data_IF_126872337559
#
_entry.id   IF_126872337559
#
_cell.length_a   1.000
_cell.length_b   1.000
_cell.length_c   1.000
_cell.angle_alpha   90.00
_cell.angle_beta   90.00
_cell.angle_gamma   90.00
#
_symmetry.space_group_name_H-M   'P 1'
#
loop_
_entity.id
_entity.type
_entity.pdbx_description
1 polymer ?
#
# COMPACT_ATOMS: atom_id res chain seq x y z
N UNK A 1 11.40 -30.77 -12.54
CA UNK A 1 10.61 -31.60 -11.27
C UNK A 1 11.09 -31.28 -10.18
N UNK A 2 10.12 -31.63 -9.10
CA UNK A 2 10.41 -31.51 -7.49
C UNK A 2 10.50 -30.26 -6.72
N UNK A 3 9.82 -28.94 -7.96
CA UNK A 3 10.02 -27.78 -7.21
C UNK A 3 9.23 -27.61 -5.76
N UNK A 4 8.10 -27.94 -5.64
CA UNK A 4 6.54 -27.94 -4.57
C UNK A 4 6.75 -28.70 -3.15
N UNK A 5 8.67 -29.04 -3.78
CA UNK A 5 8.79 -29.31 -2.16
C UNK A 5 10.69 -28.85 -1.90
N UNK A 6 10.59 -27.85 -2.49
CA UNK A 6 11.80 -26.61 -2.23
C UNK A 6 11.35 -25.98 -0.94
N UNK A 7 12.35 -25.92 0.14
CA UNK A 7 12.04 -25.37 0.85
C UNK A 7 11.93 -23.53 1.28
N UNK A 8 13.33 -23.75 0.15
CA UNK A 8 13.18 -21.94 -0.19
C UNK A 8 11.78 -21.50 -0.50
N UNK A 9 10.39 -21.91 -1.29
CA UNK A 9 9.40 -21.52 -1.91
C UNK A 9 8.23 -21.79 -0.64
N UNK A 10 8.61 -22.17 0.34
CA UNK A 10 7.42 -21.83 1.21
C UNK A 10 7.55 -20.65 2.29
N UNK A 11 6.09 -20.37 1.83
CA UNK A 11 5.45 -19.05 2.75
C UNK A 11 5.46 -18.90 3.63
N UNK A 12 6.49 -18.43 4.56
CA UNK A 12 6.01 -18.41 5.91
C UNK A 12 5.61 -16.73 6.70
N UNK A 13 6.39 -15.97 6.28
CA UNK A 13 6.58 -14.66 6.91
C UNK A 13 5.63 -13.99 5.30
N UNK A 14 4.85 -12.87 5.43
CA UNK A 14 3.65 -11.69 4.46
C UNK A 14 4.87 -11.14 3.86
N UNK A 15 5.13 -10.76 2.61
CA UNK A 15 5.58 -9.61 1.82
C UNK A 15 5.03 -8.24 2.18
N UNK A 16 5.44 -7.12 2.35
CA UNK A 16 4.85 -5.80 2.69
C UNK A 16 4.01 -5.75 1.49
N UNK A 17 2.99 -5.20 1.84
CA UNK A 17 1.61 -4.86 0.95
C UNK A 17 0.78 -3.58 1.27
N UNK A 18 0.05 -2.72 0.16
CA UNK A 18 -0.35 -1.48 0.39
C UNK A 18 -1.75 -1.65 -0.69
N UNK A 19 -2.56 -1.28 -0.33
CA UNK A 19 -4.14 -1.32 -1.29
C UNK A 19 -4.85 0.18 -0.88
N UNK A 20 -5.53 0.37 -2.04
CA UNK A 20 -6.57 2.02 -1.97
C UNK A 20 -7.61 1.36 -1.86
N UNK A 21 -8.52 1.89 -0.74
CA UNK A 21 -9.26 1.74 -0.38
C UNK A 21 -11.00 3.05 -0.36
N UNK A 22 -10.04 4.25 -0.67
CA UNK A 22 -10.83 5.21 -0.98
C UNK A 22 -9.95 6.14 -2.39
N UNK A 23 -10.65 6.45 -3.23
CA UNK A 23 -11.75 6.30 -3.62
C UNK A 23 -12.81 4.26 -3.70
N UNK A 24 -13.10 4.30 -3.83
CA UNK A 24 -13.85 2.79 -3.86
C UNK A 24 -14.18 2.49 -5.12
N UNK A 25 -14.19 1.42 -5.82
CA UNK A 25 -14.87 0.82 -6.76
C UNK A 25 -15.72 1.43 -7.36
N UNK A 26 -15.74 1.99 -8.47
CA UNK A 26 -17.39 2.67 -9.20
C UNK A 26 -17.34 3.98 -8.26
N UNK A 27 -16.77 4.44 -7.47
CA UNK A 27 -17.03 5.85 -7.05
C UNK A 27 -17.19 7.01 -7.81
N UNK A 28 -18.21 7.78 -7.85
CA UNK A 28 -18.50 9.26 -7.76
C UNK A 28 -18.20 10.21 -7.16
N UNK A 29 -17.20 10.84 -7.53
CA UNK A 29 -16.63 11.72 -6.48
C UNK A 29 -17.30 12.72 -6.99
N UNK A 30 -17.87 14.32 -6.73
CA UNK A 30 -18.56 15.06 -7.16
C UNK A 30 -17.49 16.48 -7.14
N UNK A 31 -17.49 16.91 -7.90
CA UNK A 31 -16.78 18.35 -8.04
C UNK A 31 -17.12 19.70 -7.23
N UNK A 32 -17.30 19.61 -6.28
CA UNK A 32 -17.62 20.90 -5.29
C UNK A 32 -17.13 22.41 -5.04
N UNK A 33 -16.38 22.38 -6.56
CA UNK A 33 -15.92 23.89 -6.60
C UNK A 33 -14.51 23.51 -6.80
N UNK A 34 -13.96 24.77 -7.32
CA UNK A 34 -12.03 24.85 -7.70
C UNK A 34 -11.40 24.70 -6.85
N UNK A 35 -11.47 24.36 -5.22
CA UNK A 35 -10.98 23.91 -4.02
C UNK A 35 -11.08 22.81 -3.11
N UNK A 36 -12.27 22.04 -3.97
CA UNK A 36 -12.38 20.77 -3.48
C UNK A 36 -11.51 19.62 -2.90
N UNK A 37 -10.91 19.08 -2.01
CA UNK A 37 -10.29 18.07 -1.68
C UNK A 37 -11.05 16.63 -1.55
N UNK A 38 -10.39 15.33 -1.49
CA UNK A 38 -10.51 14.46 -1.68
C UNK A 38 -9.53 13.80 -0.91
N UNK A 39 -10.46 12.76 0.34
CA UNK A 39 -9.08 11.97 1.46
C UNK A 39 -9.04 10.98 0.82
N UNK A 40 -7.69 10.22 0.38
CA UNK A 40 -7.41 8.87 -0.35
C UNK A 40 -7.51 8.08 0.91
N UNK A 41 -7.85 6.88 0.90
CA UNK A 41 -7.46 6.11 2.16
C UNK A 41 -7.00 4.61 2.05
N UNK A 42 -6.58 3.94 2.72
CA UNK A 42 -6.40 2.37 2.26
C UNK A 42 -5.42 2.23 3.78
N UNK A 43 -4.85 0.83 3.46
CA UNK A 43 -4.21 -0.28 4.73
C UNK A 43 -3.04 -0.42 3.36
N UNK A 44 -2.20 -0.67 4.81
CA UNK A 44 -1.19 -1.00 4.50
C UNK A 44 -0.58 -2.31 5.68
N UNK A 45 0.54 -3.64 5.34
CA UNK A 45 0.95 -4.22 6.04
C UNK A 45 2.14 -5.22 5.44
N UNK A 46 3.26 -5.64 6.54
CA UNK A 46 4.07 -6.41 6.12
C UNK A 46 4.24 -7.31 7.37
N UNK A 47 4.88 -8.44 6.84
CA UNK A 47 5.11 -9.62 7.60
C UNK A 47 6.27 -9.63 8.66
N UNK A 48 6.40 -10.89 9.58
CA UNK A 48 7.59 -11.03 10.03
C UNK A 48 7.92 -9.79 11.47
N UNK A 49 6.51 -9.02 11.96
CA UNK A 49 6.24 -8.09 12.62
C UNK A 49 6.88 -6.50 12.64
N UNK A 50 7.38 -6.70 11.01
CA UNK A 50 8.24 -5.30 10.50
C UNK A 50 7.26 -4.39 10.81
N UNK A 51 7.47 -3.16 11.11
CA UNK A 51 6.03 -2.00 11.13
C UNK A 51 6.35 -1.53 9.57
N UNK A 52 5.55 -0.97 9.29
CA UNK A 52 5.29 0.35 7.79
C UNK A 52 5.22 1.17 8.63
N UNK A 53 6.61 1.98 7.85
CA UNK A 53 7.45 3.46 8.23
C UNK A 53 6.72 4.12 7.01
N UNK A 54 6.55 4.17 5.94
CA UNK A 54 5.81 5.23 4.81
C UNK A 54 5.10 4.50 4.03
N UNK A 55 4.37 5.10 3.67
CA UNK A 55 3.39 4.73 2.35
C UNK A 55 3.30 6.01 1.60
N UNK A 56 3.40 5.89 0.54
CA UNK A 56 3.18 6.81 -0.64
C UNK A 56 1.97 6.51 -1.60
N UNK A 57 1.63 7.99 -2.62
CA UNK A 57 0.95 7.69 -3.24
C UNK A 57 1.49 8.79 -4.50
N UNK A 58 0.95 8.35 -5.39
CA UNK A 58 1.70 8.48 -6.77
C UNK A 58 -0.24 8.67 -7.94
N UNK A 59 0.30 9.47 -8.83
CA UNK A 59 -1.17 9.86 -9.52
C UNK A 59 -0.56 10.62 -10.77
N UNK A 60 0.92 10.23 -11.31
CA UNK A 60 1.77 10.00 -12.91
C UNK A 60 2.24 9.04 -13.14
N UNK A 61 1.49 7.87 -12.80
CA UNK A 61 2.42 6.78 -13.15
C UNK A 61 3.30 5.95 -12.30
N UNK A 62 3.63 6.54 -11.10
CA UNK A 62 5.13 6.51 -9.99
C UNK A 62 6.25 7.32 -10.69
N UNK A 63 6.02 8.39 -11.34
CA UNK A 63 7.15 9.23 -11.57
C UNK A 63 7.60 10.36 -10.46
N UNK A 64 6.58 10.22 -9.22
CA UNK A 64 6.77 11.02 -8.36
C UNK A 64 5.55 10.67 -7.35
N UNK A 65 5.80 11.19 -6.05
CA UNK A 65 5.25 10.21 -4.69
C UNK A 65 4.85 11.27 -3.88
N UNK A 66 3.82 11.35 -3.22
CA UNK A 66 3.52 12.02 -2.02
C UNK A 66 3.55 10.96 -1.04
N UNK A 67 4.03 11.61 0.27
CA UNK A 67 4.10 10.96 1.65
C UNK A 67 2.94 11.03 2.14
N UNK A 68 1.97 9.66 2.55
CA UNK A 68 0.49 10.04 3.27
C UNK A 68 0.84 9.89 4.91
N UNK A 69 -0.18 10.17 5.32
CA UNK A 69 -0.07 10.38 6.52
C UNK A 69 -0.73 8.99 7.50
N UNK A 70 0.09 8.33 8.38
CA UNK A 70 0.09 6.84 8.60
C UNK A 70 -0.42 6.98 10.15
N UNK A 71 -1.64 6.06 10.36
CA UNK A 71 -2.14 5.82 11.85
C UNK A 71 -1.88 4.27 11.91
N UNK A 72 -1.25 3.71 13.36
CA UNK A 72 -0.63 2.48 13.66
C UNK A 72 -1.65 2.54 15.15
N UNK A 73 -3.11 1.57 14.83
CA UNK A 73 -3.96 1.73 15.86
C UNK A 73 -3.73 0.55 16.95
N UNK A 74 -2.96 -0.32 16.09
CA UNK A 74 -2.20 -1.35 17.15
C UNK A 74 -0.74 -1.00 18.12
N UNK A 75 -0.82 -0.94 19.43
CA UNK A 75 0.89 -0.63 19.66
C UNK A 75 1.68 -2.33 19.38
N UNK A 76 2.92 -1.71 19.12
CA UNK A 76 3.63 -2.78 19.17
C UNK A 76 3.63 -3.26 20.37
N UNK A 77 4.36 -5.17 20.70
CA UNK A 77 4.65 -5.97 21.30
C UNK A 77 5.61 -5.56 21.86
N UNK A 78 5.40 -6.35 23.37
CA UNK A 78 7.15 -5.73 24.28
C UNK A 78 8.51 -6.20 23.61
N UNK A 79 8.51 -6.57 22.16
CA UNK A 79 9.69 -7.07 21.65
C UNK A 79 9.67 -6.09 20.24
N UNK A 80 8.90 -4.96 20.03
CA UNK A 80 8.81 -3.91 19.14
C UNK A 80 8.14 -4.68 17.83
N UNK A 81 7.38 -5.76 18.34
CA UNK A 81 6.52 -6.38 17.12
C UNK A 81 5.51 -5.51 16.29
N UNK A 82 5.38 -5.28 15.30
CA UNK A 82 3.99 -4.88 14.75
C UNK A 82 3.21 -5.68 13.71
N UNK A 83 2.53 -6.51 14.41
CA UNK A 83 1.44 -7.71 13.34
C UNK A 83 0.45 -7.56 13.21
N UNK A 84 -0.20 -6.19 13.46
CA UNK A 84 -1.49 -5.38 12.62
C UNK A 84 -1.37 -4.54 11.56
N UNK A 85 -1.95 -4.48 10.73
CA UNK A 85 -1.62 -3.77 9.75
C UNK A 85 -1.88 -2.11 10.14
N UNK A 86 -1.48 -1.07 9.42
CA UNK A 86 -1.78 0.47 9.58
C UNK A 86 -2.43 0.97 8.35
N UNK A 87 -3.47 2.09 8.67
CA UNK A 87 -4.13 2.79 7.55
C UNK A 87 -2.98 3.95 7.05
N UNK A 88 -3.50 4.53 6.07
CA UNK A 88 -2.95 5.37 5.35
C UNK A 88 -3.77 6.70 4.95
N UNK A 89 -3.68 7.92 5.00
CA UNK A 89 -4.73 8.95 4.48
C UNK A 89 -3.87 9.87 4.10
N UNK A 90 -4.27 10.53 2.61
CA UNK A 90 -3.78 11.47 1.68
C UNK A 90 -4.98 12.48 1.22
N UNK A 91 -4.95 13.98 1.77
CA UNK A 91 -5.62 14.99 1.17
C UNK A 91 -5.41 15.16 0.06
N UNK A 92 -5.75 14.87 -1.22
CA UNK A 92 -5.65 15.44 -2.62
C UNK A 92 -6.65 16.43 -3.03
N UNK A 93 -5.91 18.03 -3.99
CA UNK A 93 -7.30 18.36 -4.44
C UNK A 93 -7.40 17.80 -5.67
N UNK A 94 -9.13 17.57 -5.72
CA UNK A 94 -9.76 17.30 -6.86
C UNK A 94 -9.43 17.74 -8.27
N UNK A 95 -8.97 18.37 -8.80
CA UNK A 95 -8.51 18.95 -9.75
C UNK A 95 -7.03 18.25 -10.19
N UNK A 96 -6.78 18.00 -8.90
CA UNK A 96 -4.57 17.04 -9.30
C UNK A 96 -6.01 15.32 -9.53
N UNK A 97 -6.48 14.93 -9.29
CA UNK A 97 -7.21 13.67 -9.42
C UNK A 97 -7.41 13.50 -10.74
N UNK A 98 -8.33 13.93 -10.99
CA UNK A 98 -9.08 14.56 -12.72
C UNK A 98 -7.88 14.65 -13.39
N UNK A 99 -6.75 15.26 -13.55
CA UNK A 99 -5.89 15.02 -14.43
C UNK A 99 -5.08 13.84 -14.06
N UNK A 100 -5.32 13.03 -13.49
CA UNK A 100 -4.34 12.25 -12.79
C UNK A 100 -5.01 10.64 -14.23
N UNK A 101 -4.15 9.80 -14.64
CA UNK A 101 -4.92 8.62 -15.29
C UNK A 101 -4.77 7.62 -14.79
N UNK A 102 -4.35 7.44 -13.51
CA UNK A 102 -3.96 6.24 -12.65
C UNK A 102 -3.60 6.72 -11.13
N UNK A 103 -4.11 6.27 -10.23
CA UNK A 103 -3.49 5.85 -9.08
C UNK A 103 -2.71 4.97 -8.41
N UNK A 104 -1.37 5.07 -7.54
CA UNK A 104 -0.58 4.14 -7.79
C UNK A 104 -0.14 3.95 -5.58
N UNK A 105 -0.58 3.10 -5.05
CA UNK A 105 0.14 3.37 -3.85
C UNK A 105 1.12 2.34 -3.66
N UNK A 106 2.19 2.63 -2.70
CA UNK A 106 3.24 1.38 -2.18
C UNK A 106 3.92 1.83 -0.99
N UNK A 107 4.07 1.09 -0.19
CA UNK A 107 4.56 0.68 1.43
C UNK A 107 6.18 0.52 1.15
N UNK A 108 6.67 0.80 2.77
CA UNK A 108 7.83 0.45 3.21
C UNK A 108 8.04 0.32 4.36
N UNK A 109 9.17 -0.67 4.91
CA UNK A 109 8.64 -1.11 6.31
C UNK A 109 9.92 -1.12 7.00
N UNK A 110 10.45 -1.35 8.09
CA UNK A 110 11.39 -0.91 8.74
C UNK A 110 13.10 -1.83 7.91
N UNK A 111 12.83 -2.74 7.28
CA UNK A 111 13.93 -3.56 6.54
C UNK A 111 14.04 -3.24 5.35
N UNK A 112 13.04 -1.92 5.02
CA UNK A 112 13.19 -1.01 4.03
C UNK A 112 12.54 -1.41 2.64
N UNK A 113 12.42 -2.73 2.72
CA UNK A 113 11.07 -3.76 1.82
C UNK A 113 10.65 -2.54 1.20
N UNK A 114 10.19 -3.08 -0.02
CA UNK A 114 9.16 -2.25 -0.61
C UNK A 114 8.42 -3.34 -1.77
N UNK A 115 7.07 -2.50 -2.35
CA UNK A 115 6.44 -3.50 -3.62
C UNK A 115 6.85 -3.11 -4.70
N UNK A 116 6.88 -4.04 -5.78
CA UNK A 116 7.67 -4.01 -6.92
C UNK A 116 6.65 -3.10 -7.86
N UNK A 117 7.39 -2.24 -8.48
CA UNK A 117 6.69 -1.60 -9.75
C UNK A 117 5.69 -2.43 -10.52
N UNK A 118 6.24 -3.00 -11.47
CA UNK A 118 5.61 -4.53 -11.61
C UNK A 118 5.50 -5.93 -11.43
N UNK A 119 3.84 -6.31 -11.38
CA UNK A 119 3.14 -7.32 -11.04
C UNK A 119 4.75 -8.72 -11.35
N UNK A 120 4.69 -9.50 -10.14
CA UNK A 120 5.19 -10.68 -10.28
C UNK A 120 4.18 -11.94 -10.19
N UNK A 121 3.70 -12.47 -11.42
CA UNK A 121 3.21 -13.68 -11.70
C UNK A 121 3.92 -14.81 -11.03
N UNK A 122 3.30 -16.10 -10.30
CA UNK A 122 3.76 -17.16 -10.13
C UNK A 122 2.31 -18.07 -10.09
N UNK A 123 2.52 -19.44 -10.73
CA UNK A 123 1.66 -20.71 -10.27
C UNK A 123 0.33 -20.62 -9.54
N UNK A 124 0.83 -20.03 -8.30
CA UNK A 124 -0.14 -19.88 -7.06
C UNK A 124 -1.28 -19.04 -7.14
N UNK A 125 -0.74 -17.96 -8.15
CA UNK A 125 -0.84 -16.31 -7.51
C UNK A 125 -1.26 -15.52 -5.97
N UNK A 126 0.11 -16.36 -5.23
CA UNK A 126 0.30 -16.08 -4.04
C UNK A 126 1.13 -14.66 -4.05
N UNK A 127 1.43 -14.13 -3.14
CA UNK A 127 1.82 -13.00 -2.52
C UNK A 127 2.23 -12.06 -3.58
N UNK A 128 1.12 -11.68 -4.31
CA UNK A 128 1.20 -10.60 -5.40
C UNK A 128 0.99 -9.26 -4.39
N UNK A 129 2.40 -8.45 -4.52
CA UNK A 129 2.41 -6.74 -3.71
C UNK A 129 2.70 -6.10 -4.52
#
# INVERSE_FOLDING_TARGET
DGWWYQPEYIINDLNINSAITSPAHDEIVTISGQKATYTCKGYAYSGGGRKVTRVELSFDEGKTWDLTALTHPEQPTRAGKHWCWCFWEYEVPIMRMLRAKQMMVRAWDTGLNTQPMNFTWNVMGMMNN
#
